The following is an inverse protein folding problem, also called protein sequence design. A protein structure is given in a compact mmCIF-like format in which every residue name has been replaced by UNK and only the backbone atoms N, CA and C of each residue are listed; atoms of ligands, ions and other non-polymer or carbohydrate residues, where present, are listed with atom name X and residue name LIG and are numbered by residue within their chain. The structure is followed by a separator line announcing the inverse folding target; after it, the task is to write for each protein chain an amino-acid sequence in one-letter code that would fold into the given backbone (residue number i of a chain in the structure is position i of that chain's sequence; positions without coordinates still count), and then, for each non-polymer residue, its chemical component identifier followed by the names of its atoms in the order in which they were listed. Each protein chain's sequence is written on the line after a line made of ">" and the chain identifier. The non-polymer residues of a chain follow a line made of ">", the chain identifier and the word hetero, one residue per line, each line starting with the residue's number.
data_IF_244918478183
#
_entry.id   IF_244918478183
#
_cell.length_a   1.000
_cell.length_b   1.000
_cell.length_c   1.000
_cell.angle_alpha   90.00
_cell.angle_beta   90.00
_cell.angle_gamma   90.00
#
_symmetry.space_group_name_H-M   'P 1'
#
loop_
_entity.id
_entity.type
_entity.pdbx_description
1 polymer ?
#
# COMPACT_ATOMS: atom_id res chain seq x y z
N UNK A 1 -39.46 -0.92 22.95
CA UNK A 1 -38.12 -1.29 23.62
C UNK A 1 -36.99 -2.06 22.38
N UNK A 2 -37.42 -2.83 21.67
CA UNK A 2 -36.96 -3.89 21.32
C UNK A 2 -36.50 -3.20 19.98
N UNK A 3 -37.40 -2.72 19.17
CA UNK A 3 -37.04 -1.44 18.00
C UNK A 3 -35.54 -0.62 18.24
N UNK A 4 -36.34 -0.01 19.56
CA UNK A 4 -34.93 1.28 19.89
C UNK A 4 -33.49 0.79 19.75
N UNK A 5 -33.77 -0.52 20.80
CA UNK A 5 -32.12 -1.11 20.97
C UNK A 5 -31.60 -1.51 19.68
N UNK A 6 -32.54 -1.86 18.82
CA UNK A 6 -32.23 -2.84 17.55
C UNK A 6 -31.52 -1.49 16.32
N UNK A 7 -32.11 -0.24 16.14
CA UNK A 7 -31.74 0.95 15.62
C UNK A 7 -30.20 1.47 16.39
N UNK A 8 -30.07 1.49 17.37
CA UNK A 8 -29.31 1.72 18.14
C UNK A 8 -27.94 1.06 17.92
N UNK A 9 -27.83 -0.34 18.07
CA UNK A 9 -27.16 -1.42 17.71
C UNK A 9 -26.58 -1.30 16.44
N UNK A 10 -27.81 -0.89 15.11
CA UNK A 10 -27.13 -0.77 13.99
C UNK A 10 -26.44 0.40 13.49
N UNK A 11 -26.93 1.72 14.21
CA UNK A 11 -26.39 2.79 14.26
C UNK A 11 -24.74 2.99 14.71
N UNK A 12 -24.58 1.90 15.74
CA UNK A 12 -22.95 1.25 16.27
C UNK A 12 -22.30 0.60 15.91
N UNK A 13 -23.06 -0.25 14.83
CA UNK A 13 -22.02 -1.41 14.29
C UNK A 13 -21.93 -0.06 12.76
N UNK A 14 -22.55 0.27 12.21
CA UNK A 14 -22.14 1.83 11.49
C UNK A 14 -20.94 2.46 11.26
N UNK A 15 -20.66 3.12 12.91
CA UNK A 15 -19.93 4.15 13.38
C UNK A 15 -18.56 2.83 13.54
N UNK A 16 -18.75 2.03 13.86
CA UNK A 16 -16.94 0.89 14.25
C UNK A 16 -16.42 0.57 12.79
N UNK A 17 -17.11 0.89 12.07
CA UNK A 17 -17.12 0.66 10.38
C UNK A 17 -15.76 1.79 9.69
N UNK A 18 -15.79 2.89 10.41
CA UNK A 18 -14.70 4.42 10.01
C UNK A 18 -13.33 5.29 10.30
N UNK A 19 -12.42 3.61 10.77
CA UNK A 19 -11.20 4.33 10.69
C UNK A 19 -10.13 2.94 10.54
N UNK A 20 -9.58 2.75 9.18
CA UNK A 20 -8.79 2.13 8.92
C UNK A 20 -7.21 2.61 8.84
N UNK A 21 -6.43 2.39 9.34
CA UNK A 21 -4.85 3.15 9.05
C UNK A 21 -4.58 2.72 7.37
N UNK A 22 -4.02 4.30 7.49
CA UNK A 22 -3.72 4.41 5.80
C UNK A 22 -2.88 3.18 5.39
N UNK A 23 -2.33 2.99 4.31
CA UNK A 23 -1.54 2.07 3.49
C UNK A 23 -0.49 3.33 3.55
N UNK A 24 0.49 2.45 4.03
CA UNK A 24 1.79 2.89 4.16
C UNK A 24 3.02 1.59 3.67
N UNK A 25 4.38 2.25 2.63
CA UNK A 25 4.95 1.31 2.55
C UNK A 25 5.66 0.33 4.00
N UNK A 26 6.16 -0.57 4.08
CA UNK A 26 6.60 -1.47 5.14
C UNK A 26 7.95 -1.69 5.25
N UNK A 27 8.07 -2.28 3.60
CA UNK A 27 9.75 -2.79 3.27
C UNK A 27 10.38 -2.35 1.88
N UNK A 28 11.31 -2.36 1.80
CA UNK A 28 11.81 -2.10 0.44
C UNK A 28 12.41 -0.93 0.66
N UNK A 29 12.98 -0.37 -0.77
CA UNK A 29 12.65 -0.82 -1.91
C UNK A 29 14.24 -1.67 -1.98
N UNK A 30 13.72 -2.51 -2.87
CA UNK A 30 14.58 -3.32 -3.20
C UNK A 30 14.78 -3.65 -4.63
N UNK A 31 16.11 -3.46 -5.33
CA UNK A 31 16.45 -3.00 -6.51
C UNK A 31 16.80 -4.67 -7.41
N UNK A 32 15.84 -4.86 -8.58
CA UNK A 32 16.59 -6.41 -8.90
C UNK A 32 16.81 -5.65 -10.39
N UNK A 33 16.70 -6.88 -11.31
CA UNK A 33 16.66 -7.09 -12.72
C UNK A 33 17.04 -6.14 -13.68
N UNK A 34 18.59 -5.34 -13.16
CA UNK A 34 18.61 -4.16 -14.30
C UNK A 34 19.38 -4.25 -15.35
N UNK A 35 18.69 -3.27 -16.48
CA UNK A 35 19.65 -3.34 -17.59
C UNK A 35 20.18 -2.29 -18.11
N UNK A 36 20.31 -1.70 -18.99
CA UNK A 36 21.11 -0.81 -19.29
C UNK A 36 20.48 0.64 -19.59
N UNK A 37 18.50 0.13 -19.60
CA UNK A 37 18.17 1.04 -19.33
C UNK A 37 16.52 1.37 -18.20
N UNK A 38 16.70 0.26 -17.47
CA UNK A 38 15.56 0.01 -16.45
C UNK A 38 16.39 -0.83 -15.50
N UNK A 39 15.79 -0.55 -14.47
CA UNK A 39 15.45 -1.66 -12.92
C UNK A 39 14.33 -1.78 -12.20
N UNK A 40 13.64 -2.84 -11.82
CA UNK A 40 13.05 -3.07 -10.77
C UNK A 40 12.83 -2.81 -10.00
N UNK A 41 11.77 -2.04 -8.99
CA UNK A 41 11.71 -1.98 -7.59
C UNK A 41 10.92 -2.87 -7.08
N UNK A 42 11.04 -3.40 -5.90
CA UNK A 42 10.13 -4.33 -5.16
C UNK A 42 9.58 -3.18 -3.94
N UNK A 43 8.96 -3.26 -3.42
CA UNK A 43 8.06 -2.68 -2.11
C UNK A 43 7.07 -3.59 -1.48
N UNK A 44 6.84 -3.34 -0.20
CA UNK A 44 5.26 -4.00 0.55
C UNK A 44 4.69 -2.86 1.16
N UNK A 45 3.34 -3.18 0.93
CA UNK A 45 2.40 -2.13 2.12
C UNK A 45 1.91 -3.20 3.20
N UNK A 46 1.19 -2.40 4.02
CA UNK A 46 0.77 -2.37 5.48
C UNK A 46 -0.39 -3.91 5.64
N UNK A 47 -1.25 -2.93 4.19
CA UNK A 47 -2.37 -4.06 3.57
C UNK A 47 -2.09 -3.88 2.26
N UNK A 48 -2.81 -4.75 1.33
CA UNK A 48 -3.05 -5.06 0.02
C UNK A 48 -3.24 -3.62 -0.61
N UNK A 49 -2.04 -3.08 -1.68
CA UNK A 49 -2.31 -1.45 -2.25
C UNK A 49 -1.61 -1.63 -3.32
N UNK A 50 -2.18 0.07 -3.68
CA UNK A 50 -1.13 0.40 -4.91
C UNK A 50 0.14 1.37 -4.20
N UNK A 51 1.33 1.36 -4.75
CA UNK A 51 1.72 2.09 -4.66
C UNK A 51 2.36 2.77 -6.28
N UNK A 52 3.48 3.72 -6.02
CA UNK A 52 4.20 4.34 -7.41
C UNK A 52 5.91 4.49 -7.14
N UNK A 53 6.51 4.78 -7.54
CA UNK A 53 8.08 4.75 -7.35
C UNK A 53 8.11 6.69 -8.44
N UNK A 54 8.37 7.42 -8.00
CA UNK A 54 9.16 9.11 -8.23
C UNK A 54 10.44 8.55 -8.36
N UNK A 55 10.81 8.94 -9.89
CA UNK A 55 12.47 8.69 -9.92
C UNK A 55 13.00 9.48 -10.68
N UNK A 56 14.33 10.37 -10.74
CA UNK A 56 15.19 11.11 -11.65
C UNK A 56 16.62 11.04 -11.45
N UNK A 57 17.24 11.89 -12.01
CA UNK A 57 18.41 12.42 -11.65
C UNK A 57 19.35 12.75 -10.37
N UNK A 58 18.43 13.54 -10.14
CA UNK A 58 18.57 14.58 -9.48
C UNK A 58 17.81 14.32 -7.80
N UNK A 59 18.29 14.08 -6.85
CA UNK A 59 17.44 14.00 -5.60
C UNK A 59 16.49 14.98 -5.54
N UNK A 60 16.51 15.94 -5.90
CA UNK A 60 15.45 17.40 -5.46
C UNK A 60 14.40 17.49 -6.95
N UNK A 61 14.78 16.28 -7.88
CA UNK A 61 13.83 16.44 -9.17
C UNK A 61 13.48 15.07 -9.58
N UNK A 62 12.48 14.67 -8.68
CA UNK A 62 11.97 13.13 -9.57
C UNK A 62 10.49 13.31 -9.86
N UNK A 63 11.04 13.54 -11.51
CA UNK A 63 9.76 13.92 -12.46
C UNK A 63 9.12 12.66 -13.01
N UNK A 64 10.07 11.53 -12.57
CA UNK A 64 9.31 10.58 -13.53
C UNK A 64 8.60 9.74 -12.48
N UNK A 65 7.66 8.91 -13.44
CA UNK A 65 6.37 7.76 -12.13
C UNK A 65 6.71 6.41 -13.19
N UNK A 66 6.96 5.80 -12.44
CA UNK A 66 6.43 3.83 -12.96
C UNK A 66 4.73 4.29 -13.05
N UNK A 67 4.32 3.23 -13.87
CA UNK A 67 3.03 2.58 -13.38
C UNK A 67 2.57 2.31 -12.18
N UNK A 68 1.34 2.07 -11.22
CA UNK A 68 1.26 2.17 -10.26
C UNK A 68 1.54 0.05 -10.20
N UNK A 69 2.08 -0.19 -8.87
CA UNK A 69 2.13 -1.43 -8.63
C UNK A 69 1.09 -2.03 -7.51
N UNK A 70 0.12 -3.24 -7.69
CA UNK A 70 -0.33 -3.72 -6.52
C UNK A 70 0.35 -4.48 -5.59
N UNK A 71 0.27 -4.05 -4.50
CA UNK A 71 1.23 -5.41 -3.48
C UNK A 71 0.12 -6.59 -2.88
N UNK A 72 0.50 -7.72 -2.85
CA UNK A 72 -0.20 -8.96 -2.91
C UNK A 72 0.73 -9.77 -1.85
N UNK A 73 -0.11 -10.39 -0.75
CA UNK A 73 0.43 -10.99 0.31
C UNK A 73 1.02 -12.44 0.18
N UNK A 74 0.72 -12.84 -0.90
CA UNK A 74 1.00 -14.28 -1.14
C UNK A 74 2.84 -14.38 -2.14
N UNK A 75 2.53 -12.91 -3.02
CA UNK A 75 3.55 -12.50 -4.12
C UNK A 75 4.62 -11.85 -3.61
N UNK A 76 4.48 -11.03 -2.94
CA UNK A 76 5.60 -10.13 -2.69
C UNK A 76 6.00 -10.29 -1.09
N UNK A 77 6.53 -11.25 -1.19
CA UNK A 77 7.04 -11.88 0.08
C UNK A 77 8.69 -12.25 0.31
N UNK A 78 9.41 -11.30 -0.72
CA UNK A 78 10.94 -10.93 -0.62
C UNK A 78 11.26 -10.20 0.57
N UNK A 79 12.54 -10.92 1.09
CA UNK A 79 12.99 -10.42 2.10
C UNK A 79 12.44 -11.30 3.55
N UNK A 80 12.73 -12.16 3.75
CA UNK A 80 12.85 -13.38 4.80
C UNK A 80 13.62 -12.86 6.01
N UNK A 81 13.61 -12.56 6.82
CA UNK A 81 14.55 -13.01 8.13
C UNK A 81 14.32 -14.31 8.94
#
# INVERSE_FOLDING_TARGET
>A
MLKLVSLLTIFLFLKAQAYRDPIRLTHGPMLGKPTSSSVAVWGRTSEPGEFIVKFGTKASQLTHSSLPAKTEIDRDNTGVA
#
